data_IF_673645316283
#
_entry.id   IF_673645316283
#
_cell.length_a   1.000
_cell.length_b   1.000
_cell.length_c   1.000
_cell.angle_alpha   90.00
_cell.angle_beta   90.00
_cell.angle_gamma   90.00
#
_symmetry.space_group_name_H-M   'P 1'
#
loop_
_entity.id
_entity.type
_entity.pdbx_description
1 polymer ?
#
# COMPACT_ATOMS: atom_id res chain seq x y z
N UNK A 1 0.14 -8.81 -24.57
CA UNK A 1 0.89 -7.09 -24.36
C UNK A 1 -0.11 -7.12 -23.05
N UNK A 2 -1.07 -6.94 -22.62
CA UNK A 2 -1.95 -6.34 -22.00
C UNK A 2 -1.48 -6.83 -20.50
N UNK A 3 -0.77 -8.21 -20.06
CA UNK A 3 -0.26 -8.47 -18.75
C UNK A 3 0.88 -8.15 -18.19
N UNK A 4 1.53 -7.20 -18.88
CA UNK A 4 2.95 -6.52 -18.46
C UNK A 4 2.30 -5.07 -17.82
N UNK A 5 0.98 -4.09 -18.14
CA UNK A 5 0.53 -3.22 -17.94
C UNK A 5 -0.58 -3.49 -16.56
N UNK A 6 -1.00 -4.49 -16.66
CA UNK A 6 -1.38 -4.89 -14.90
C UNK A 6 -0.69 -5.26 -13.84
N UNK A 7 0.88 -5.30 -13.84
CA UNK A 7 1.77 -5.24 -12.89
C UNK A 7 2.13 -4.06 -12.56
N UNK A 8 2.42 -3.14 -13.41
CA UNK A 8 2.82 -1.69 -13.08
C UNK A 8 1.87 -0.71 -11.54
N UNK A 9 0.50 -1.53 -12.08
CA UNK A 9 -0.79 -0.59 -11.41
C UNK A 9 -0.19 0.05 -9.62
N UNK A 10 0.60 -1.65 -9.02
CA UNK A 10 0.95 -2.47 -7.90
C UNK A 10 2.30 -0.74 -7.28
N UNK A 11 3.15 -0.36 -8.76
CA UNK A 11 4.02 0.34 -8.10
C UNK A 11 3.29 1.71 -8.01
N UNK A 12 2.33 2.20 -8.92
CA UNK A 12 1.60 3.43 -8.86
C UNK A 12 0.98 3.55 -7.90
N UNK A 13 0.38 2.64 -7.00
CA UNK A 13 -0.15 2.26 -6.20
C UNK A 13 0.25 3.36 -4.69
N UNK A 14 1.56 3.49 -5.04
CA UNK A 14 2.89 4.05 -3.71
C UNK A 14 3.09 5.68 -4.28
N UNK A 15 2.54 6.00 -5.64
CA UNK A 15 3.09 7.07 -5.35
C UNK A 15 2.89 8.83 -4.96
N UNK A 16 1.25 8.21 -4.35
CA UNK A 16 0.95 9.20 -3.68
C UNK A 16 -0.56 9.02 -3.53
N UNK A 17 -1.49 9.55 -2.24
CA UNK A 17 -2.52 9.19 -2.25
C UNK A 17 -2.96 9.01 -3.64
N UNK A 18 -3.24 9.99 -4.65
CA UNK A 18 -3.73 10.13 -5.97
C UNK A 18 -3.14 8.43 -6.71
N UNK A 19 -1.94 8.38 -6.80
CA UNK A 19 -1.27 6.94 -7.08
C UNK A 19 -2.44 5.77 -6.95
N UNK A 20 -2.41 5.81 -5.53
CA UNK A 20 -3.21 4.57 -4.74
C UNK A 20 -4.64 4.91 -5.65
N UNK A 21 -5.62 5.80 -5.14
CA UNK A 21 -7.09 6.23 -6.19
C UNK A 21 -6.89 5.68 -7.89
N UNK A 22 -5.58 6.15 -8.69
CA UNK A 22 -5.76 5.58 -9.51
C UNK A 22 -5.69 4.52 -10.11
N UNK A 23 -4.31 3.25 -9.19
CA UNK A 23 -4.21 2.33 -9.19
C UNK A 23 -5.28 1.49 -8.78
N UNK A 24 -6.31 2.15 -8.20
CA UNK A 24 -7.80 1.46 -7.50
C UNK A 24 -8.47 0.99 -8.92
N UNK A 25 -8.74 2.39 -9.34
CA UNK A 25 -9.50 2.29 -11.10
C UNK A 25 -9.47 1.83 -11.50
N UNK A 26 -7.70 1.31 -12.61
CA UNK A 26 -7.31 0.68 -12.75
C UNK A 26 -7.43 -0.56 -12.77
N UNK A 27 -7.37 -1.28 -11.31
CA UNK A 27 -7.31 -2.35 -10.89
C UNK A 27 -8.92 -3.31 -10.73
N UNK A 28 -10.19 -2.29 -10.66
CA UNK A 28 -11.40 -2.68 -10.68
C UNK A 28 -11.56 -3.21 -12.29
N UNK A 29 -11.07 -2.78 -13.33
CA UNK A 29 -11.52 -2.94 -15.06
C UNK A 29 -10.69 -4.21 -15.04
N UNK A 30 -9.52 -4.86 -14.55
CA UNK A 30 -8.86 -5.92 -14.97
C UNK A 30 -8.13 -6.46 -13.78
N UNK A 31 -8.71 -7.16 -12.60
CA UNK A 31 -8.21 -7.66 -11.39
C UNK A 31 -6.69 -8.18 -11.61
N UNK A 32 -5.51 -7.57 -10.46
CA UNK A 32 -4.35 -8.47 -10.61
C UNK A 32 -3.66 -8.29 -8.82
N UNK A 33 -3.63 -9.82 -9.01
CA UNK A 33 -3.49 -10.00 -7.66
C UNK A 33 -2.50 -9.57 -6.98
N UNK A 34 -1.49 -9.17 -7.62
CA UNK A 34 -0.25 -8.35 -7.03
C UNK A 34 -0.39 -6.77 -6.97
N UNK A 35 -1.40 -5.99 -8.09
CA UNK A 35 -1.82 -4.58 -7.79
C UNK A 35 -2.82 -5.03 -6.27
N UNK A 36 -3.57 -5.59 -6.52
CA UNK A 36 -4.72 -5.62 -5.01
C UNK A 36 -3.94 -5.73 -4.11
N UNK A 37 -3.13 -6.43 -3.98
CA UNK A 37 -2.32 -6.54 -2.65
C UNK A 37 -1.67 -5.20 -1.93
N UNK A 38 -1.16 -4.92 -3.19
CA UNK A 38 -0.31 -3.64 -2.94
C UNK A 38 -1.37 -2.15 -2.80
N UNK A 39 -2.47 -2.43 -3.29
CA UNK A 39 -3.20 -1.27 -2.78
C UNK A 39 -4.15 -1.58 -1.42
N UNK A 40 -3.94 -2.46 -0.96
CA UNK A 40 -4.60 -2.43 0.44
C UNK A 40 -3.40 -2.66 1.66
N UNK A 41 -1.91 -2.66 0.69
CA UNK A 41 -0.97 -2.23 1.90
C UNK A 41 -0.51 -0.68 1.83
N UNK A 42 -0.89 -0.07 0.67
CA UNK A 42 -0.97 1.34 0.60
C UNK A 42 -2.31 2.14 1.42
N UNK A 43 -3.10 1.29 1.38
CA UNK A 43 -4.37 1.92 2.14
C UNK A 43 -4.23 1.74 3.47
N UNK A 44 -3.60 0.44 3.62
CA UNK A 44 -3.26 0.38 5.28
C UNK A 44 -1.88 1.53 5.98
N UNK A 45 -0.94 1.58 5.30
CA UNK A 45 -0.07 2.91 5.76
C UNK A 45 -0.45 4.19 5.60
N UNK A 46 -1.35 4.36 4.64
CA UNK A 46 -1.78 5.67 4.56
C UNK A 46 -3.10 5.74 5.97
N UNK A 47 -3.62 4.77 6.75
CA UNK A 47 -4.33 4.80 7.91
C UNK A 47 -3.36 5.15 9.03
N UNK A 48 -2.30 4.20 9.22
CA UNK A 48 -0.68 4.42 9.82
C UNK A 48 -0.03 5.62 10.04
N UNK A 49 -0.19 6.08 8.88
CA UNK A 49 -0.02 7.90 8.66
C UNK A 49 -0.43 9.13 9.13
N UNK A 50 -1.86 8.68 8.95
CA UNK A 50 -3.00 9.50 10.00
C UNK A 50 -2.81 9.58 11.10
N UNK A 51 -3.38 8.36 11.44
CA UNK A 51 -3.14 8.17 12.97
C UNK A 51 -1.35 8.54 13.32
N UNK A 52 -0.79 8.64 12.90
CA UNK A 52 1.31 9.26 13.01
C UNK A 52 0.58 10.46 13.18
N UNK A 53 0.12 11.48 12.66
CA UNK A 53 0.03 12.90 12.75
C UNK A 53 -0.93 13.13 13.57
N UNK A 54 -2.09 12.64 13.71
CA UNK A 54 -3.07 12.72 14.92
C UNK A 54 -2.82 12.64 16.34
N UNK A 55 -1.49 11.62 16.67
CA UNK A 55 -0.72 11.90 17.64
C UNK A 55 0.51 11.98 18.06
N UNK A 56 0.45 12.84 16.82
CA UNK A 56 2.29 13.60 16.58
C UNK A 56 2.91 14.12 18.24
N UNK A 57 2.36 14.52 18.54
CA UNK A 57 2.56 15.22 20.19
C UNK A 57 3.31 13.81 21.24
N UNK A 58 2.78 12.55 20.85
CA UNK A 58 3.31 11.55 21.56
C UNK A 58 4.67 11.23 21.24
N UNK A 59 5.75 10.54 21.70
CA UNK A 59 6.77 9.99 21.12
C UNK A 59 6.41 8.64 20.60
N UNK A 60 5.05 8.41 20.65
CA UNK A 60 5.02 7.66 20.09
C UNK A 60 4.30 7.22 18.72
N UNK A 61 3.59 9.03 18.53
CA UNK A 61 3.28 9.12 17.03
C UNK A 61 4.70 9.67 16.16
N UNK A 62 5.60 9.95 16.63
CA UNK A 62 6.88 10.01 16.07
C UNK A 62 7.31 9.01 15.93
N UNK A 63 7.63 7.73 16.10
CA UNK A 63 8.04 6.17 15.81
C UNK A 63 6.39 5.61 14.64
N UNK A 64 5.68 6.08 15.21
CA UNK A 64 5.09 5.47 14.13
C UNK A 64 4.61 5.57 12.87
N UNK A 65 4.77 7.11 13.05
CA UNK A 65 5.24 8.07 11.33
C UNK A 65 6.25 7.32 10.76
N UNK A 66 7.75 7.07 11.61
CA UNK A 66 8.59 6.31 11.12
C UNK A 66 8.59 5.19 10.48
N UNK A 67 8.10 4.37 11.06
CA UNK A 67 7.80 2.96 10.95
C UNK A 67 6.75 2.89 9.69
N UNK A 68 5.52 4.02 9.51
CA UNK A 68 4.91 4.09 8.03
C UNK A 68 5.93 4.46 6.96
N UNK A 69 6.70 5.59 7.35
CA UNK A 69 7.28 5.66 6.02
C UNK A 69 8.10 4.80 5.66
N UNK A 70 8.94 3.56 6.66
CA UNK A 70 9.88 2.96 6.45
C UNK A 70 9.43 1.73 5.21
N UNK A 71 7.78 1.61 6.62
CA UNK A 71 6.83 0.52 5.81
C UNK A 71 6.84 0.94 3.98
N UNK A 72 6.54 1.66 3.77
CA UNK A 72 6.42 2.37 2.57
C UNK A 72 7.21 2.51 2.10
N UNK A 73 8.28 2.74 1.91
CA UNK A 73 9.52 2.60 0.59
C UNK A 73 9.72 0.96 0.78
N UNK A 74 9.86 0.26 1.78
CA UNK A 74 9.95 -1.20 1.64
C UNK A 74 9.11 -1.95 0.92
N UNK A 75 7.77 -1.27 0.76
CA UNK A 75 6.34 -1.75 0.20
C UNK A 75 6.45 -1.08 -1.56
N UNK A 76 7.05 -0.10 -1.61
CA UNK A 76 7.32 0.33 -3.44
C UNK A 76 8.42 -0.60 -3.53
N UNK A 77 9.26 -0.56 -3.01
CA UNK A 77 10.82 -1.61 -3.34
C UNK A 77 9.89 -2.98 -3.85
N UNK A 78 9.20 -3.92 -3.02
CA UNK A 78 8.70 -4.67 -3.10
C UNK A 78 7.51 -5.09 -4.84
N UNK A 79 7.13 -3.86 -4.91
CA UNK A 79 6.05 -3.39 -5.51
C UNK A 79 7.20 -3.26 -7.15
N UNK A 80 8.14 -2.57 -7.19
CA UNK A 80 8.88 -2.52 -8.29
C UNK A 80 9.47 -3.86 -8.77
N UNK A 81 9.69 -4.51 -7.34
CA UNK A 81 10.33 -5.96 -8.14
C UNK A 81 9.16 -7.31 -8.13
N UNK A 82 8.00 -6.55 -8.22
CA UNK A 82 7.05 -7.58 -8.38
C UNK A 82 6.27 -8.82 -7.11
N UNK A 83 7.12 -8.30 -6.45
CA UNK A 83 6.70 -9.42 -5.24
C UNK A 83 5.42 -8.76 -4.32
N UNK A 84 5.02 -9.86 -4.15
CA UNK A 84 3.74 -9.75 -2.79
C UNK A 84 4.41 -9.71 -1.40
N UNK A 85 5.36 -9.52 -1.03
CA UNK A 85 6.30 -9.05 -0.01
C UNK A 85 5.89 -7.36 0.63
N UNK A 86 5.62 -7.58 1.80
CA UNK A 86 5.16 -6.38 2.73
C UNK A 86 5.92 -6.36 4.22
N UNK A 87 4.85 -5.73 4.71
CA UNK A 87 5.76 -5.25 6.21
C UNK A 87 4.86 -6.92 7.08
N UNK A 88 5.99 -7.30 7.42
CA UNK A 88 5.79 -8.70 8.45
C UNK A 88 4.65 -8.94 9.74
N UNK A 89 4.01 -9.56 9.13
CA UNK A 89 2.44 -9.81 9.75
C UNK A 89 1.69 -8.82 9.77
N UNK A 90 1.74 -7.40 9.38
CA UNK A 90 1.16 -6.33 9.24
C UNK A 90 0.37 -6.54 7.75
N UNK A 91 1.18 -6.66 6.68
CA UNK A 91 0.51 -6.84 5.63
C UNK A 91 -0.69 -7.80 5.33
N UNK A 92 -0.59 -8.97 6.07
CA UNK A 92 -1.33 -10.31 5.75
C UNK A 92 -2.53 -9.43 6.92
N UNK A 93 -2.92 -9.04 7.80
CA UNK A 93 -3.54 -7.98 8.21
C UNK A 93 -4.52 -7.69 7.31
N UNK A 94 -3.39 -6.37 6.41
CA UNK A 94 -4.15 -5.34 5.63
C UNK A 94 -5.08 -6.43 4.49
N UNK A 95 -4.07 -7.35 4.46
CA UNK A 95 -5.22 -8.72 3.18
C UNK A 95 -6.46 -8.91 3.51
N UNK A 96 -6.36 -9.02 4.62
CA UNK A 96 -7.41 -9.99 5.74
C UNK A 96 -8.58 -8.74 6.13
N UNK A 97 -7.98 -7.62 6.27
CA UNK A 97 -9.42 -6.26 6.72
C UNK A 97 -9.97 -5.37 5.73
N UNK A 98 -9.12 -5.53 4.72
CA UNK A 98 -9.62 -4.36 3.10
C UNK A 98 -9.90 -5.24 2.00
N UNK A 99 -11.06 -6.59 2.66
CA UNK A 99 -11.33 -7.12 1.88
C UNK A 99 -12.49 -6.41 0.69
N UNK A 100 -12.93 -5.15 1.02
CA UNK A 100 -13.45 -4.11 0.25
C UNK A 100 -13.02 -3.71 -1.09
N UNK A 101 -11.39 -3.67 -0.99
CA UNK A 101 -10.77 -3.26 -1.90
C UNK A 101 -10.28 -4.09 -2.33
N UNK A 102 -11.13 -5.10 -2.51
CA UNK A 102 -10.97 -6.59 -3.83
C UNK A 102 -10.91 -6.03 -5.42
#
# INVERSE_FOLDING_TARGET
MKHKETTYYGFLAYLTFIGLIIAYQLNKEQKDPLTTWHIKNMFGLFMGLFISVFIQDSPVGFYLYWSAACGWIFCLIMAFFKKQIGIPWLSMAFQRWFNFLD
#
